data_IF_427511764036
#
_entry.id   IF_427511764036
#
_cell.length_a   1.000
_cell.length_b   1.000
_cell.length_c   1.000
_cell.angle_alpha   90.00
_cell.angle_beta   90.00
_cell.angle_gamma   90.00
#
_symmetry.space_group_name_H-M   'P 1'
#
loop_
_entity.id
_entity.type
_entity.pdbx_description
1 polymer ?
#
# COMPACT_ATOMS: atom_id res chain seq x y z
N UNK A 1 22.06 -16.30 15.00
CA UNK A 1 21.16 -17.09 13.87
C UNK A 1 20.29 -15.98 13.03
N UNK A 2 21.17 -15.54 11.94
CA UNK A 2 20.35 -14.75 10.84
C UNK A 2 19.57 -15.60 10.36
N UNK A 3 18.24 -15.56 10.00
CA UNK A 3 17.84 -15.69 9.08
C UNK A 3 17.26 -14.88 8.16
N UNK A 4 17.93 -14.97 7.31
CA UNK A 4 17.46 -14.32 5.90
C UNK A 4 16.35 -14.51 5.25
N UNK A 5 15.72 -13.31 5.30
CA UNK A 5 14.03 -13.27 5.03
C UNK A 5 13.76 -14.29 3.92
N UNK A 6 12.97 -14.74 3.97
CA UNK A 6 12.54 -16.09 2.70
C UNK A 6 12.02 -15.00 1.68
N UNK A 7 12.61 -14.54 0.88
CA UNK A 7 11.67 -13.45 -0.76
C UNK A 7 10.89 -14.51 -1.22
N UNK A 8 11.03 -15.75 -0.90
CA UNK A 8 10.08 -16.68 -2.02
C UNK A 8 8.61 -16.65 -1.07
N UNK A 9 8.40 -16.18 0.42
CA UNK A 9 7.04 -16.49 1.13
C UNK A 9 6.42 -15.52 0.96
N UNK A 10 5.17 -15.42 1.17
CA UNK A 10 4.04 -14.38 1.00
C UNK A 10 4.49 -12.96 2.35
N UNK A 11 4.40 -11.99 2.00
CA UNK A 11 4.52 -11.00 2.81
C UNK A 11 3.70 -10.80 4.60
N UNK A 12 2.87 -11.56 4.32
CA UNK A 12 2.12 -11.81 5.43
C UNK A 12 1.44 -13.10 5.70
N UNK A 13 0.90 -13.51 6.51
CA UNK A 13 0.25 -15.35 6.79
C UNK A 13 -0.61 -14.73 7.44
N UNK A 14 -1.27 -13.42 7.35
CA UNK A 14 -2.59 -13.44 7.20
C UNK A 14 -3.76 -14.40 6.05
N UNK A 15 -4.85 -14.56 5.67
CA UNK A 15 -5.72 -15.12 5.23
C UNK A 15 -7.02 -14.69 4.73
N UNK A 16 -7.39 -14.48 3.59
CA UNK A 16 -8.48 -13.98 3.23
C UNK A 16 -9.59 -14.68 3.98
N UNK A 17 -10.83 -14.27 4.01
CA UNK A 17 -11.79 -14.12 4.76
C UNK A 17 -11.84 -14.27 5.83
N UNK A 18 -10.32 -14.30 6.79
CA UNK A 18 -10.22 -13.87 8.57
C UNK A 18 -10.25 -12.53 7.97
N UNK A 19 -10.59 -11.49 9.76
CA UNK A 19 -10.49 -10.62 10.05
C UNK A 19 -9.33 -9.45 9.77
N UNK A 20 -9.26 -8.19 9.27
CA UNK A 20 -7.65 -8.06 8.69
C UNK A 20 -6.88 -8.09 10.61
N UNK A 21 -6.07 -7.92 10.50
CA UNK A 21 -4.98 -7.49 11.60
C UNK A 21 -5.23 -6.01 12.02
N UNK A 22 -5.65 -5.65 13.71
CA UNK A 22 -5.55 -3.82 13.53
C UNK A 22 -4.98 -4.27 14.80
N UNK A 23 -3.85 -2.74 14.36
CA UNK A 23 -3.28 -2.45 14.82
C UNK A 23 -3.77 -1.76 16.90
N UNK A 24 -2.67 -2.28 17.97
CA UNK A 24 -3.34 -1.54 18.59
C UNK A 24 -3.07 0.06 18.76
N UNK A 25 -2.79 1.08 17.88
CA UNK A 25 -1.89 1.96 17.62
C UNK A 25 -2.09 2.12 15.85
N UNK A 26 -3.16 2.68 15.77
CA UNK A 26 -3.13 3.13 14.23
C UNK A 26 -2.57 4.61 14.49
N UNK A 27 -1.83 4.72 13.32
CA UNK A 27 -0.98 6.17 13.06
C UNK A 27 -1.86 7.08 12.23
N UNK A 28 -1.85 8.46 12.80
CA UNK A 28 -2.79 8.91 12.86
C UNK A 28 -4.27 9.21 12.69
N UNK A 29 -4.89 8.36 13.57
CA UNK A 29 -6.10 8.02 13.93
C UNK A 29 -6.72 9.37 14.22
N UNK A 30 -6.40 10.21 14.95
CA UNK A 30 -7.22 11.23 15.27
C UNK A 30 -6.94 12.48 14.18
N UNK A 31 -6.94 12.05 13.10
CA UNK A 31 -6.76 12.93 11.66
C UNK A 31 -7.67 12.41 10.81
N UNK A 32 -8.66 13.44 10.11
CA UNK A 32 -9.91 12.71 9.35
C UNK A 32 -8.88 12.33 8.24
N UNK A 33 -9.75 11.01 7.86
CA UNK A 33 -9.45 10.04 7.12
C UNK A 33 -8.20 9.23 7.57
N UNK A 34 -7.21 9.29 8.77
CA UNK A 34 -5.79 9.02 8.74
C UNK A 34 -4.93 10.35 8.06
N UNK A 35 -5.47 11.15 7.39
CA UNK A 35 -4.89 11.87 6.27
C UNK A 35 -4.04 10.74 5.10
N UNK A 36 -4.76 9.88 5.03
CA UNK A 36 -4.94 8.67 3.87
C UNK A 36 -5.74 8.53 3.13
N UNK A 37 -6.31 9.83 2.22
CA UNK A 37 -7.32 9.25 1.45
C UNK A 37 -7.38 8.38 0.26
N UNK A 38 -8.27 7.56 0.41
CA UNK A 38 -8.21 6.34 -1.32
C UNK A 38 -8.49 7.31 -2.19
N UNK A 39 -7.81 6.65 -3.37
CA UNK A 39 -8.09 6.60 -4.90
C UNK A 39 -9.99 7.14 -4.67
N UNK A 40 -10.61 7.66 -6.04
CA UNK A 40 -11.33 7.81 -6.62
C UNK A 40 -12.17 6.53 -6.61
N UNK A 41 -13.41 6.14 -6.05
CA UNK A 41 -14.23 4.69 -6.72
C UNK A 41 -14.22 3.80 -5.37
N UNK A 42 -12.56 3.81 -4.64
CA UNK A 42 -12.45 2.77 -3.73
C UNK A 42 -12.96 3.66 -2.21
N UNK A 43 -12.91 2.61 -1.34
CA UNK A 43 -12.83 3.43 0.34
C UNK A 43 -12.02 2.56 1.39
N UNK A 44 -11.74 3.31 2.57
CA UNK A 44 -10.51 2.89 2.94
C UNK A 44 -10.23 1.91 3.32
N UNK A 45 -11.19 1.08 3.18
CA UNK A 45 -11.11 -0.27 3.90
C UNK A 45 -11.13 -1.48 2.19
N UNK A 46 -11.40 -0.99 1.34
CA UNK A 46 -10.98 -1.30 0.05
C UNK A 46 -9.44 -1.47 -0.31
N UNK A 47 -9.13 -0.14 0.06
CA UNK A 47 -7.53 -0.04 -0.42
C UNK A 47 -6.99 -1.18 0.89
N UNK A 48 -7.39 -1.23 1.82
CA UNK A 48 -6.77 -1.68 3.11
C UNK A 48 -6.56 -3.22 2.48
N UNK A 49 -8.46 -3.78 2.24
CA UNK A 49 -8.88 -5.39 1.71
C UNK A 49 -7.56 -5.63 0.71
N UNK A 50 -7.24 -4.59 -0.24
CA UNK A 50 -6.61 -4.93 -1.81
C UNK A 50 -4.95 -5.14 -1.13
N UNK A 51 -4.70 -4.71 -0.07
CA UNK A 51 -2.59 -4.32 0.13
C UNK A 51 -2.55 -5.72 1.17
N UNK A 52 -4.00 -6.03 1.94
CA UNK A 52 -3.34 -7.26 2.70
C UNK A 52 -3.96 -8.35 1.94
N UNK A 53 -4.93 -8.75 0.85
CA UNK A 53 -4.79 -9.74 -0.26
C UNK A 53 -3.53 -9.88 -1.15
N UNK A 54 -3.13 -8.82 -1.57
CA UNK A 54 -1.54 -8.75 -2.36
C UNK A 54 -0.46 -9.46 -1.28
N UNK A 55 -0.72 -8.63 0.16
CA UNK A 55 0.74 -9.08 1.13
C UNK A 55 0.33 -10.66 1.23
N UNK A 56 -0.64 -11.31 0.77
CA UNK A 56 -0.96 -12.73 1.57
C UNK A 56 -0.74 -13.95 0.44
N UNK A 57 -0.80 -13.27 -0.75
CA UNK A 57 -0.36 -14.16 -2.25
C UNK A 57 0.49 -13.93 -2.54
N UNK A 58 1.69 -12.79 -2.31
CA UNK A 58 2.75 -12.41 -3.65
C UNK A 58 3.77 -12.63 -2.32
N UNK A 59 4.70 -12.47 -2.90
CA UNK A 59 6.15 -12.77 -2.26
C UNK A 59 6.81 -10.91 -2.51
N UNK A 60 7.73 -10.95 -1.98
CA UNK A 60 9.11 -9.59 -2.35
C UNK A 60 9.41 -9.57 -3.94
N UNK A 61 9.70 -11.13 -4.40
CA UNK A 61 10.28 -11.06 -5.91
C UNK A 61 9.10 -11.41 -6.74
N UNK A 62 7.59 -11.27 -6.38
CA UNK A 62 6.99 -11.15 -7.43
C UNK A 62 6.37 -9.58 -7.56
N UNK A 63 6.43 -9.07 -6.26
CA UNK A 63 5.94 -7.65 -6.63
C UNK A 63 6.73 -6.88 -7.39
N UNK A 64 8.20 -7.03 -6.68
CA UNK A 64 8.98 -5.90 -7.22
C UNK A 64 8.68 -5.47 -8.16
N UNK A 65 9.25 -6.28 -9.65
CA UNK A 65 8.77 -5.87 -10.71
C UNK A 65 7.83 -4.96 -11.16
N UNK A 66 6.62 -5.09 -10.55
CA UNK A 66 5.51 -4.93 -10.89
C UNK A 66 5.48 -3.37 -10.07
N UNK A 67 5.86 -3.22 -8.77
CA UNK A 67 6.04 -1.77 -8.61
C UNK A 67 6.98 -0.84 -8.97
N UNK A 68 8.00 -1.96 -9.61
CA UNK A 68 9.25 -1.29 -10.60
C UNK A 68 8.47 -0.85 -11.88
N UNK A 69 7.73 -1.27 -12.64
CA UNK A 69 7.51 -1.11 -13.30
C UNK A 69 6.65 -0.04 -13.66
N UNK A 70 5.46 0.16 -12.64
CA UNK A 70 4.77 1.38 -12.40
C UNK A 70 5.42 2.42 -12.10
N UNK A 71 6.40 2.79 -11.15
CA UNK A 71 7.38 3.55 -10.53
C UNK A 71 8.35 4.20 -12.15
N UNK A 72 8.91 3.09 -12.61
CA UNK A 72 9.93 3.65 -13.69
C UNK A 72 8.91 4.79 -15.30
N UNK A 73 7.40 4.13 -15.34
CA UNK A 73 6.39 4.75 -15.94
C UNK A 73 6.19 6.24 -16.29
N UNK A 74 6.11 6.66 -15.08
CA UNK A 74 6.60 8.21 -14.98
C UNK A 74 7.80 9.11 -14.74
N UNK A 75 7.55 9.89 -15.55
CA UNK A 75 8.98 10.94 -16.08
C UNK A 75 9.10 11.97 -15.31
N UNK A 76 7.83 12.52 -14.55
CA UNK A 76 8.42 13.44 -13.71
C UNK A 76 7.31 12.75 -12.21
N UNK A 77 7.62 13.44 -11.18
CA UNK A 77 7.16 13.01 -9.71
C UNK A 77 6.87 14.72 -9.39
N UNK A 78 6.04 15.70 -9.51
CA UNK A 78 5.70 16.94 -9.34
C UNK A 78 4.88 17.01 -8.35
N UNK A 79 3.93 15.88 -7.87
CA UNK A 79 3.32 15.42 -6.56
C UNK A 79 3.86 15.99 -5.44
N UNK A 80 3.32 17.65 -4.52
CA UNK A 80 3.57 17.68 -3.70
C UNK A 80 2.83 17.28 -2.37
N UNK A 81 1.75 16.98 -2.71
CA UNK A 81 0.76 15.92 -1.71
C UNK A 81 1.38 14.88 -0.88
N UNK A 82 1.63 14.63 0.07
CA UNK A 82 2.13 13.23 0.73
C UNK A 82 1.04 12.52 1.57
N UNK A 83 1.07 11.18 1.81
CA UNK A 83 -0.13 11.13 2.82
C UNK A 83 0.83 10.02 3.77
N UNK A 84 0.53 9.54 5.30
CA UNK A 84 1.24 8.65 5.57
C UNK A 84 0.86 7.53 5.75
N UNK A 85 1.33 6.24 5.43
CA UNK A 85 1.08 5.25 5.07
C UNK A 85 1.38 3.97 6.36
N UNK A 86 2.04 4.66 7.23
CA UNK A 86 2.51 3.69 8.35
C UNK A 86 3.38 4.74 9.68
N UNK A 87 3.75 4.38 10.26
CA UNK A 87 4.66 4.83 11.37
C UNK A 87 6.10 4.81 10.74
N UNK A 88 7.05 5.05 11.75
CA UNK A 88 8.71 4.82 11.20
C UNK A 88 9.34 3.75 11.28
N UNK A 89 8.34 2.67 11.91
CA UNK A 89 8.95 1.16 12.09
C UNK A 89 7.98 -0.13 11.07
N UNK A 90 7.22 0.74 10.21
CA UNK A 90 6.44 0.47 9.19
C UNK A 90 4.92 -0.33 9.53
N UNK A 91 4.60 -0.13 10.82
CA UNK A 91 3.55 -0.42 11.61
C UNK A 91 1.92 0.62 10.84
N UNK A 92 1.06 0.27 10.75
CA UNK A 92 -0.68 0.73 10.32
C UNK A 92 -1.50 0.09 10.07
N UNK A 93 -2.14 0.81 8.89
CA UNK A 93 -3.04 -0.02 8.18
C UNK A 93 -2.97 -1.35 7.87
N UNK A 94 -1.59 -1.20 6.98
CA UNK A 94 -0.87 -1.79 5.90
C UNK A 94 0.00 -3.24 6.39
N UNK A 95 0.11 -4.11 5.51
CA UNK A 95 1.03 -4.89 5.73
C UNK A 95 2.62 -4.44 6.08
N UNK A 96 3.06 -4.31 7.17
CA UNK A 96 4.20 -4.00 7.75
C UNK A 96 5.19 -4.58 6.61
N UNK A 97 5.74 -5.57 6.28
CA UNK A 97 6.88 -5.83 4.82
C UNK A 97 6.01 -5.44 3.30
N UNK A 98 4.91 -5.23 3.33
CA UNK A 98 4.89 -4.47 1.89
C UNK A 98 4.97 -2.79 2.14
N UNK A 99 4.74 -2.04 3.55
CA UNK A 99 5.06 -1.13 3.41
C UNK A 99 6.58 -0.35 3.59
N UNK A 100 7.81 -1.85 4.03
CA UNK A 100 9.04 -1.75 4.16
C UNK A 100 9.29 -1.72 2.57
N UNK A 101 8.68 -2.33 1.84
CA UNK A 101 8.91 -3.10 0.04
C UNK A 101 8.85 -1.67 -0.78
N UNK A 102 7.77 -1.26 -0.39
CA UNK A 102 7.40 0.47 -0.99
C UNK A 102 8.35 0.84 -0.86
N UNK A 103 9.05 1.07 0.42
CA UNK A 103 10.11 2.38 1.05
C UNK A 103 11.35 2.19 0.42
N UNK A 104 11.48 0.66 -0.23
CA UNK A 104 13.14 0.46 -0.68
C UNK A 104 12.93 0.65 -1.84
N UNK A 105 11.82 0.51 -2.96
CA UNK A 105 11.78 0.21 -4.21
C UNK A 105 11.36 1.73 -4.56
N UNK A 106 10.76 2.23 -4.21
CA UNK A 106 10.19 3.85 -4.48
C UNK A 106 11.66 4.59 -4.59
N UNK A 107 11.44 5.67 -5.72
CA UNK A 107 12.54 6.85 -5.53
C UNK A 107 12.57 8.00 -4.06
N UNK A 108 13.80 8.28 -3.79
CA UNK A 108 13.68 9.26 -2.74
C UNK A 108 12.78 10.23 -3.26
N UNK A 109 12.04 10.69 -2.33
CA UNK A 109 11.01 12.01 -2.79
C UNK A 109 9.47 11.58 -2.98
N UNK A 110 9.47 10.16 -3.94
CA UNK A 110 8.54 9.75 -3.75
C UNK A 110 7.54 8.93 -2.22
N UNK A 111 8.65 8.10 -2.05
CA UNK A 111 8.50 7.91 -0.35
C UNK A 111 9.87 8.81 0.36
N UNK A 112 9.62 8.97 2.22
CA UNK A 112 9.97 9.35 2.98
C UNK A 112 9.41 9.36 4.41
N UNK A 113 10.81 9.45 5.04
CA UNK A 113 10.62 9.53 6.26
C UNK A 113 10.01 10.68 6.96
N UNK A 114 9.12 11.11 7.66
CA UNK A 114 8.99 12.75 7.59
C UNK A 114 9.63 12.65 9.11
N UNK A 115 10.51 13.55 9.34
CA UNK A 115 11.69 13.54 10.54
C UNK A 115 11.14 15.40 10.76
N UNK A 116 10.65 16.36 10.03
CA UNK A 116 9.46 17.74 10.59
C UNK A 116 9.19 17.73 11.40
N UNK A 117 9.61 18.00 12.01
CA UNK A 117 8.14 18.61 14.11
C UNK A 117 7.55 19.38 13.76
N UNK A 118 7.42 20.08 12.59
CA UNK A 118 6.18 21.07 12.42
C UNK A 118 5.68 20.29 11.50
N UNK A 119 5.46 19.24 10.46
CA UNK A 119 4.92 18.67 9.71
C UNK A 119 3.73 18.15 10.01
N UNK A 120 2.73 18.27 9.86
CA UNK A 120 1.68 17.40 10.71
C UNK A 120 1.91 15.83 10.33
N UNK A 121 2.53 15.81 9.75
CA UNK A 121 3.09 14.04 9.05
C UNK A 121 4.11 13.80 9.84
N UNK A 122 4.38 14.49 10.66
CA UNK A 122 5.58 13.87 11.77
C UNK A 122 5.98 12.68 12.59
N UNK A 123 6.75 12.13 12.05
CA UNK A 123 7.08 10.66 12.87
C UNK A 123 6.29 9.44 11.41
N UNK A 124 5.84 9.64 10.45
CA UNK A 124 5.20 8.97 9.52
C UNK A 124 5.89 8.29 8.28
N UNK A 125 5.73 7.00 7.71
CA UNK A 125 6.65 6.93 6.60
C UNK A 125 5.36 7.19 5.13
N UNK A 126 5.86 8.20 4.71
CA UNK A 126 4.99 8.66 3.69
C UNK A 126 4.72 8.26 2.01
N UNK A 127 4.33 8.48 1.55
CA UNK A 127 4.42 8.19 0.40
C UNK A 127 3.34 9.09 -0.46
N UNK A 128 3.79 9.93 -1.61
CA UNK A 128 3.12 11.37 -2.92
C UNK A 128 1.60 10.30 -3.29
N UNK A 129 0.55 10.79 -2.90
CA UNK A 129 -0.36 10.98 -2.63
C UNK A 129 -0.87 10.21 -4.24
N UNK A 130 -0.71 10.73 -5.41
CA UNK A 130 -0.62 10.45 -6.30
C UNK A 130 0.00 8.63 -7.11
N UNK A 131 1.22 8.77 -6.39
CA UNK A 131 1.74 7.75 -6.18
C UNK A 131 1.10 6.14 -5.51
N UNK A 132 0.44 6.52 -4.35
CA UNK A 132 -0.53 5.50 -3.65
C UNK A 132 -1.64 5.09 -4.19
N UNK A 133 -1.98 6.55 -4.87
CA UNK A 133 -3.41 6.30 -5.59
C UNK A 133 -3.21 5.40 -6.72
N UNK A 134 -2.48 5.60 -8.11
CA UNK A 134 -1.76 4.66 -8.82
C UNK A 134 -1.48 3.17 -8.21
N UNK A 135 -0.86 2.67 -7.31
CA UNK A 135 -0.06 1.86 -6.69
C UNK A 135 -1.51 1.06 -6.10
N UNK A 136 -2.08 2.00 -5.46
CA UNK A 136 -3.63 1.51 -5.14
C UNK A 136 -4.54 0.69 -6.06
N UNK A 137 -4.53 0.94 -7.21
CA UNK A 137 -5.36 0.98 -8.37
C UNK A 137 -5.07 -0.44 -9.03
N UNK A 138 -3.70 -0.14 -9.38
CA UNK A 138 -2.93 -1.07 -10.29
C UNK A 138 -2.93 -2.43 -8.72
N UNK A 139 -3.20 -2.35 -7.38
CA UNK A 139 -3.14 -3.74 -7.02
C UNK A 139 -4.57 -4.95 -7.06
N UNK A 140 -5.59 -3.88 -7.70
CA UNK A 140 -6.59 -4.59 -7.89
C UNK A 140 -6.48 -5.77 -8.79
N UNK A 141 -6.00 -5.65 -9.91
CA UNK A 141 -5.26 -6.69 -10.71
C UNK A 141 -4.61 -7.45 -10.00
N UNK A 142 -3.29 -7.35 -9.17
CA UNK A 142 -2.31 -8.21 -8.57
C UNK A 142 -3.84 -9.40 -7.69
N UNK A 143 -4.58 -8.44 -7.31
CA UNK A 143 -5.57 -9.49 -6.14
C UNK A 143 -5.98 -10.81 -6.63
N UNK A 144 -6.29 -12.12 -5.71
CA UNK A 144 -6.64 -13.13 -6.59
C UNK A 144 -8.50 -12.49 -6.63
N UNK A 145 -8.90 -13.42 -7.68
CA UNK A 145 -10.35 -12.88 -7.77
C UNK A 145 -11.37 -13.32 -7.26
N UNK A 146 -11.19 -14.55 -6.85
CA UNK A 146 -11.77 -15.19 -5.97
C UNK A 146 -11.98 -14.61 -4.19
N UNK A 147 -11.46 -14.02 -3.92
CA UNK A 147 -10.41 -13.10 -2.55
C UNK A 147 -11.45 -11.71 -2.51
N UNK A 148 -11.74 -11.09 -3.49
CA UNK A 148 -12.50 -9.97 -3.93
C UNK A 148 -13.91 -9.78 -3.58
N UNK A 149 -14.17 -8.95 -2.98
CA UNK A 149 -15.75 -8.75 -2.65
C UNK A 149 -16.75 -8.46 -4.23
N UNK A 150 -17.93 -8.70 -3.83
CA UNK A 150 -18.64 -8.66 -5.30
C UNK A 150 -17.92 -6.77 -6.12
N UNK A 151 -18.44 -5.87 -5.52
CA UNK A 151 -18.03 -4.31 -6.00
C UNK A 151 -16.85 -3.60 -6.59
N UNK A 152 -15.52 -5.03 -5.99
CA UNK A 152 -14.09 -4.72 -6.06
C UNK A 152 -13.91 -6.21 -7.55
N UNK A 153 -14.35 -6.78 -7.41
CA UNK A 153 -14.61 -7.52 -8.79
C UNK A 153 -15.19 -6.92 -10.06
N UNK A 154 -16.55 -5.99 -10.15
CA UNK A 154 -17.06 -4.89 -10.69
C UNK A 154 -16.06 -4.33 -11.68
N UNK A 155 -15.29 -3.68 -10.52
CA UNK A 155 -14.22 -2.38 -10.53
C UNK A 155 -13.25 -2.98 -11.70
N UNK A 156 -12.45 -3.91 -10.99
CA UNK A 156 -11.44 -4.82 -11.89
C UNK A 156 -12.14 -5.52 -12.96
N UNK A 157 -13.25 -5.81 -13.56
CA UNK A 157 -13.66 -6.61 -14.67
C UNK A 157 -13.67 -4.92 -15.53
N UNK A 158 -14.47 -3.64 -15.33
CA UNK A 158 -14.30 -2.99 -15.91
C UNK A 158 -13.01 -2.30 -16.05
N UNK A 159 -11.65 -2.19 -15.75
CA UNK A 159 -10.52 -2.05 -15.62
C UNK A 159 -10.37 -3.39 -16.66
N UNK A 160 -10.40 -3.94 -16.45
CA UNK A 160 -9.69 -5.15 -17.79
C UNK A 160 -10.29 -4.87 -19.30
N UNK A 161 -11.62 -4.18 -18.87
CA UNK A 161 -12.52 -4.13 -20.18
C UNK A 161 -11.77 -2.52 -21.02
N UNK A 162 -11.11 -1.41 -20.41
CA UNK A 162 -11.00 -0.47 -20.66
C UNK A 162 -11.57 0.51 -20.40
N UNK A 163 -12.71 0.45 -19.36
CA UNK A 163 -14.14 1.05 -19.50
C UNK A 163 -13.88 1.75 -17.95
#
# INVERSE_FOLDING_TARGET
MSSTPDIQSPLTNWQPGTPIPRPAIIPFEDYDQYRDPPPDGLTQEDVELMWWLVASCHSEQALRPKIQQISESRSTWNCIAYQPIADMLGNGRYPQKLVMILFKLLPEGVCAQMHDESSPLHGGLVIQTEMWHLLSRESIGWCPIDALPPHLRDIRFSADLGL
#
